data_IF_464393896514
#
_entry.id   IF_464393896514
#
_cell.length_a   1.000
_cell.length_b   1.000
_cell.length_c   1.000
_cell.angle_alpha   90.00
_cell.angle_beta   90.00
_cell.angle_gamma   90.00
#
_symmetry.space_group_name_H-M   'P 1'
#
loop_
_entity.id
_entity.type
_entity.pdbx_description
1 polymer ?
#
# COMPACT_ATOMS: atom_id res chain seq x y z
N UNK A 1 -9.15 2.72 -20.87
CA UNK A 1 -9.72 1.58 -20.35
C UNK A 1 -9.11 1.90 -19.02
N UNK A 2 -9.40 2.33 -17.70
CA UNK A 2 -9.05 1.86 -16.43
C UNK A 2 -8.40 0.37 -16.27
N UNK A 3 -7.52 0.74 -15.87
CA UNK A 3 -6.28 -0.38 -15.51
C UNK A 3 -6.75 -0.67 -13.68
N UNK A 4 -7.28 -2.32 -13.38
CA UNK A 4 -7.43 -2.28 -12.16
C UNK A 4 -6.30 -3.34 -11.41
N UNK A 5 -5.93 -3.06 -10.53
CA UNK A 5 -4.69 -3.77 -9.06
C UNK A 5 -5.22 -3.79 -8.24
N UNK A 6 -4.78 -5.35 -7.97
CA UNK A 6 -5.48 -5.83 -6.00
C UNK A 6 -3.59 -5.40 -5.71
N UNK A 7 -4.21 -5.18 -4.25
CA UNK A 7 -3.88 -4.10 -3.32
C UNK A 7 -4.27 -5.18 -1.90
N UNK A 8 -3.23 -4.60 -0.80
CA UNK A 8 -3.83 -4.58 0.37
C UNK A 8 -4.14 -3.59 0.81
N UNK A 9 -5.25 -3.26 1.27
CA UNK A 9 -5.66 -2.48 1.78
C UNK A 9 -5.77 -2.35 3.38
N UNK A 10 -4.90 -1.40 4.39
CA UNK A 10 -5.03 -1.23 5.17
C UNK A 10 -5.91 -0.24 6.14
N UNK A 11 -6.65 -0.42 6.48
CA UNK A 11 -7.43 0.97 7.51
C UNK A 11 -7.44 0.98 9.05
N UNK A 12 -7.31 2.39 9.19
CA UNK A 12 -7.04 2.54 10.90
C UNK A 12 -7.49 1.76 11.84
N UNK A 13 -7.00 0.71 12.59
CA UNK A 13 -7.18 -0.31 13.39
C UNK A 13 -7.99 -1.03 12.85
N UNK A 14 -7.95 -1.88 11.50
CA UNK A 14 -8.21 -2.83 11.01
C UNK A 14 -7.22 -3.93 10.26
N UNK A 15 -7.41 -4.96 10.31
CA UNK A 15 -6.57 -5.97 9.59
C UNK A 15 -6.44 -5.83 8.31
N UNK A 16 -5.55 -5.87 7.44
CA UNK A 16 -4.92 -5.91 5.97
C UNK A 16 -6.19 -6.70 5.14
N UNK A 17 -6.94 -5.99 4.10
CA UNK A 17 -8.15 -6.59 3.80
C UNK A 17 -8.03 -6.51 2.12
N UNK A 18 -8.43 -7.63 1.02
CA UNK A 18 -7.82 -7.27 -0.49
C UNK A 18 -9.14 -6.82 -1.31
N UNK A 19 -8.49 -5.34 -1.67
CA UNK A 19 -8.97 -4.42 -2.66
C UNK A 19 -8.37 -4.76 -4.02
N UNK A 20 -9.30 -4.30 -4.88
CA UNK A 20 -9.32 -3.91 -6.32
C UNK A 20 -8.88 -2.34 -6.13
N UNK A 21 -8.10 -1.67 -7.06
CA UNK A 21 -7.88 -0.38 -6.90
C UNK A 21 -7.88 -0.12 -8.78
N UNK A 22 -8.07 1.23 -9.22
CA UNK A 22 -7.96 2.03 -10.37
C UNK A 22 -6.48 1.91 -10.25
N UNK A 23 -5.51 2.10 -11.01
CA UNK A 23 -4.19 2.20 -11.55
C UNK A 23 -4.35 3.36 -11.84
N UNK A 24 -4.23 4.78 -11.02
CA UNK A 24 -4.65 5.85 -10.73
C UNK A 24 -4.11 6.87 -9.98
N UNK A 25 -3.14 7.48 -9.84
CA UNK A 25 -3.19 8.65 -8.69
C UNK A 25 -4.11 9.33 -7.62
N UNK A 26 -5.15 9.69 -8.58
CA UNK A 26 -5.95 10.16 -8.24
C UNK A 26 -7.50 9.26 -7.16
N UNK A 27 -7.29 8.11 -7.18
CA UNK A 27 -8.22 6.78 -6.63
C UNK A 27 -6.99 6.12 -5.24
N UNK A 28 -5.88 6.71 -5.34
CA UNK A 28 -4.90 6.20 -4.44
C UNK A 28 -4.31 7.06 -3.14
N UNK A 29 -4.75 8.48 -3.88
CA UNK A 29 -4.78 10.05 -2.91
C UNK A 29 -5.97 9.55 -2.16
N UNK A 30 -7.83 9.37 -3.18
CA UNK A 30 -8.74 9.31 -2.66
C UNK A 30 -8.92 8.22 -1.36
N UNK A 31 -8.06 6.76 -1.50
CA UNK A 31 -8.42 6.32 -0.74
C UNK A 31 -7.32 6.53 0.77
N UNK A 32 -6.08 6.76 0.70
CA UNK A 32 -5.49 7.20 1.64
C UNK A 32 -5.61 8.62 2.24
N UNK A 33 -7.06 9.20 1.51
CA UNK A 33 -7.31 10.62 2.18
C UNK A 33 -6.12 10.98 2.80
N UNK A 34 -5.31 11.93 1.49
CA UNK A 34 -4.14 13.09 1.32
C UNK A 34 -3.23 12.89 0.86
N UNK A 35 -2.10 13.29 0.21
CA UNK A 35 -0.43 13.47 -0.24
C UNK A 35 -0.31 12.01 -0.29
N UNK A 36 -0.16 11.17 -1.47
CA UNK A 36 0.40 10.45 -1.65
C UNK A 36 2.26 10.40 -1.47
N UNK A 37 2.67 9.57 -0.35
CA UNK A 37 3.97 9.11 -0.40
C UNK A 37 4.14 7.46 -0.29
N UNK A 38 5.66 7.27 -1.11
CA UNK A 38 5.57 5.58 -0.93
C UNK A 38 7.03 5.32 -0.86
N UNK A 39 7.24 4.18 0.38
CA UNK A 39 8.17 3.57 0.80
C UNK A 39 8.23 2.41 0.46
N UNK A 40 9.68 1.65 0.49
CA UNK A 40 9.88 0.80 0.06
C UNK A 40 9.71 -0.62 1.25
N UNK A 41 9.62 -1.38 1.58
CA UNK A 41 9.23 -2.39 2.28
C UNK A 41 9.91 -3.56 2.18
N UNK A 42 10.65 -4.32 3.13
CA UNK A 42 11.62 -5.83 3.52
C UNK A 42 10.44 -6.76 2.31
N UNK A 43 10.16 -6.47 1.10
CA UNK A 43 9.34 -7.31 0.31
C UNK A 43 9.51 -6.75 -1.78
N UNK A 44 10.43 -7.27 -1.99
CA UNK A 44 11.17 -6.96 -3.47
C UNK A 44 9.98 -6.10 -4.15
N UNK A 45 9.64 -5.56 -4.85
CA UNK A 45 8.92 -4.22 -5.48
C UNK A 45 7.78 -4.43 -5.03
N UNK A 46 7.84 -4.36 -3.64
CA UNK A 46 6.18 -4.06 -3.33
C UNK A 46 6.90 -2.73 -2.14
N UNK A 47 5.77 -1.82 -2.49
CA UNK A 47 5.61 -0.78 -1.25
C UNK A 47 4.67 0.07 -0.56
N UNK A 48 4.69 0.59 0.45
CA UNK A 48 3.38 1.31 0.97
C UNK A 48 3.19 2.42 0.46
N UNK A 49 1.87 2.93 0.26
CA UNK A 49 1.12 3.97 -0.35
C UNK A 49 0.34 4.34 0.46
N UNK A 50 0.55 5.81 1.68
CA UNK A 50 0.20 6.04 2.53
C UNK A 50 0.24 7.84 2.62
N UNK A 51 -0.40 8.33 3.23
CA UNK A 51 -1.11 9.38 3.40
C UNK A 51 0.61 10.12 4.04
N UNK A 52 1.29 11.38 3.26
CA UNK A 52 2.53 11.82 3.44
C UNK A 52 2.48 13.07 4.33
N UNK A 53 1.54 12.87 5.20
CA UNK A 53 1.31 14.69 6.16
C UNK A 53 2.79 14.41 7.43
N UNK A 54 2.45 12.98 7.92
CA UNK A 54 4.01 12.44 8.68
C UNK A 54 5.01 11.64 7.89
N UNK A 55 5.79 12.10 7.26
CA UNK A 55 7.28 11.53 6.78
C UNK A 55 7.34 10.39 8.01
N UNK A 56 7.56 9.06 6.98
CA UNK A 56 8.35 7.90 7.45
C UNK A 56 9.90 8.10 7.06
N UNK A 57 10.41 8.22 8.48
CA UNK A 57 11.46 8.11 8.18
C UNK A 57 12.47 6.60 8.22
N UNK A 58 12.10 5.75 8.85
CA UNK A 58 12.85 4.44 9.23
C UNK A 58 12.32 3.36 8.14
N UNK A 59 13.27 2.20 8.47
CA UNK A 59 13.12 1.30 7.59
C UNK A 59 13.61 -0.36 8.22
N UNK A 60 13.08 -1.27 8.47
CA UNK A 60 11.69 -1.33 8.08
C UNK A 60 10.64 -1.02 8.62
N UNK A 61 9.46 -0.10 7.14
CA UNK A 61 8.38 0.28 8.26
C UNK A 61 7.21 -0.74 8.71
N UNK A 62 6.89 -1.12 9.89
CA UNK A 62 5.70 -2.18 10.68
C UNK A 62 4.19 -0.71 10.37
N UNK A 63 3.47 -1.65 10.59
CA UNK A 63 2.13 -1.61 10.87
C UNK A 63 1.94 -0.13 11.68
N UNK A 64 2.37 -0.15 13.06
CA UNK A 64 2.35 0.57 13.98
C UNK A 64 2.81 1.85 13.87
N UNK A 65 3.86 2.41 12.66
CA UNK A 65 4.64 3.39 12.44
C UNK A 65 3.35 3.64 11.67
N UNK A 66 2.82 3.64 10.62
CA UNK A 66 1.70 4.13 10.15
C UNK A 66 0.12 4.53 11.17
N UNK A 67 0.39 5.67 10.62
CA UNK A 67 -1.19 6.53 10.88
C UNK A 67 -1.93 6.43 10.11
N UNK A 68 -2.95 6.08 10.22
CA UNK A 68 -4.62 5.69 9.13
C UNK A 68 -4.38 4.80 8.08
N UNK A 69 -5.27 4.94 7.27
CA UNK A 69 -5.56 4.09 6.03
C UNK A 69 -4.26 4.39 5.05
N UNK A 70 -3.58 2.99 4.66
CA UNK A 70 -2.52 2.88 3.58
C UNK A 70 -2.75 1.71 2.92
N UNK A 71 -1.96 1.93 1.64
CA UNK A 71 -1.95 0.64 0.65
C UNK A 71 -1.11 -0.52 0.45
N UNK A 72 -0.64 -1.43 0.55
CA UNK A 72 0.33 -2.11 -0.30
C UNK A 72 0.34 -2.57 -1.49
N UNK A 73 0.97 -1.91 -2.13
CA UNK A 73 1.00 -2.64 -3.93
C UNK A 73 2.13 -2.91 -4.32
N UNK A 74 2.72 -3.70 -5.23
CA UNK A 74 3.50 -4.12 -6.32
C UNK A 74 4.04 -3.01 -7.42
N UNK A 75 4.84 -2.87 -7.66
CA UNK A 75 5.61 -1.63 -8.67
C UNK A 75 6.28 -2.52 -9.86
N UNK A 76 5.93 -2.57 -11.00
CA UNK A 76 6.95 -2.62 -12.03
C UNK A 76 6.94 -1.21 -12.82
N UNK A 77 7.94 -1.03 -12.23
CA UNK A 77 8.00 0.49 -13.14
C UNK A 77 7.88 0.81 -14.28
N UNK A 78 7.14 1.89 -15.06
CA UNK A 78 6.63 2.98 -14.26
C UNK A 78 5.68 2.75 -13.66
N UNK A 79 4.14 1.57 -13.44
CA UNK A 79 3.59 1.41 -12.67
C UNK A 79 3.13 0.87 -11.46
N UNK A 80 2.13 0.72 -11.06
CA UNK A 80 1.64 -0.48 -10.19
C UNK A 80 1.69 -1.14 -10.92
N UNK A 81 1.16 -2.83 -9.91
CA UNK A 81 0.58 -4.15 -10.50
C UNK A 81 0.17 -4.84 -9.65
N UNK A 82 -0.78 -5.71 -9.74
CA UNK A 82 -1.65 -6.66 -8.88
C UNK A 82 -0.18 -7.32 -7.77
N UNK A 83 -0.51 -7.02 -6.61
CA UNK A 83 -0.07 -8.20 -6.14
C UNK A 83 -0.76 -9.81 -5.94
N UNK A 84 0.79 -10.47 -6.50
CA UNK A 84 0.53 -12.04 -6.33
C UNK A 84 -0.33 -12.25 -4.75
N UNK A 85 -0.41 -13.83 -5.25
CA UNK A 85 -1.19 -14.71 -3.59
C UNK A 85 0.06 -14.26 -2.61
N UNK A 86 0.92 -14.87 -3.20
CA UNK A 86 2.36 -14.90 -2.36
C UNK A 86 2.22 -13.17 -1.83
N UNK A 87 2.56 -12.66 -2.24
CA UNK A 87 2.85 -11.15 -1.70
C UNK A 87 1.61 -10.97 -0.94
N UNK A 88 0.29 -11.28 -0.66
CA UNK A 88 -0.60 -11.02 0.46
C UNK A 88 -0.46 -12.16 1.54
N UNK A 89 -0.01 -13.22 1.39
CA UNK A 89 -0.36 -13.59 2.55
C UNK A 89 0.71 -13.85 3.11
N UNK A 90 2.17 -13.16 2.29
CA UNK A 90 3.23 -12.56 3.81
C UNK A 90 2.87 -11.51 4.09
N UNK A 91 2.72 -10.79 3.53
CA UNK A 91 2.65 -8.94 4.08
C UNK A 91 0.85 -8.80 4.51
N UNK A 92 -0.01 -9.78 4.67
CA UNK A 92 -1.64 -9.43 5.52
C UNK A 92 -0.64 -10.02 6.84
N UNK A 93 0.38 -10.80 6.38
CA UNK A 93 0.66 -11.46 8.38
C UNK A 93 1.73 -10.36 8.73
N UNK A 94 2.56 -9.54 8.02
CA UNK A 94 3.43 -8.65 8.45
C UNK A 94 2.70 -7.32 8.86
N UNK A 95 1.10 -6.90 8.49
CA UNK A 95 0.61 -6.37 8.83
C UNK A 95 -0.78 -6.07 10.10
N UNK A 96 -1.35 -7.37 10.25
CA UNK A 96 -2.10 -7.01 10.64
C UNK A 96 -2.29 -6.52 12.15
#
# INVERSE_FOLDING_TARGET
MVKWVRVLLVEDGKAPDICELPNNLKALELTVHGFLEMIQINRSGCVIIYNGMKKLTEKPVSRADIKGTFIIARVIPPELASLSDQDIEILAKAYQ
#
